data_IF_116811480278
#
_entry.id   IF_116811480278
#
_cell.length_a   1.000
_cell.length_b   1.000
_cell.length_c   1.000
_cell.angle_alpha   90.00
_cell.angle_beta   90.00
_cell.angle_gamma   90.00
#
_symmetry.space_group_name_H-M   'P 1'
#
loop_
_entity.id
_entity.type
_entity.pdbx_description
1 polymer ?
#
# COMPACT_ATOMS: atom_id res chain seq x y z
N UNK A 1 9.88 -1.66 24.55
CA UNK A 1 9.15 -0.21 23.47
C UNK A 1 8.00 -0.06 23.11
N UNK A 2 7.66 1.24 22.98
CA UNK A 2 5.87 1.16 22.83
C UNK A 2 5.67 0.90 20.82
N UNK A 3 4.30 0.15 20.70
CA UNK A 3 3.95 0.41 19.32
C UNK A 3 4.12 1.98 18.68
N UNK A 4 3.68 3.05 19.48
CA UNK A 4 3.72 3.97 18.42
C UNK A 4 5.52 4.35 17.90
N UNK A 5 6.55 3.54 18.67
CA UNK A 5 7.78 3.96 18.22
C UNK A 5 8.20 3.25 16.97
N UNK A 6 7.53 2.12 16.65
CA UNK A 6 7.01 1.38 15.04
C UNK A 6 7.22 1.88 14.07
N UNK A 7 7.59 1.85 12.95
CA UNK A 7 7.29 2.91 11.64
C UNK A 7 7.30 1.59 10.48
N UNK A 8 6.56 1.77 9.62
CA UNK A 8 5.61 0.57 8.76
C UNK A 8 6.56 1.76 7.78
N UNK A 9 7.42 1.28 7.25
CA UNK A 9 8.60 1.46 6.21
C UNK A 9 8.22 0.66 4.64
N UNK A 10 8.67 0.92 3.46
CA UNK A 10 8.65 -0.11 2.11
C UNK A 10 7.46 -0.63 1.72
N UNK A 11 6.52 -0.07 2.28
CA UNK A 11 4.85 -1.13 1.90
C UNK A 11 4.86 -1.23 0.47
N UNK A 12 4.63 -2.02 -0.09
CA UNK A 12 4.43 -2.44 -1.19
C UNK A 12 3.19 -3.43 -1.70
N UNK A 13 2.38 -2.98 -1.94
CA UNK A 13 0.77 -3.55 -2.24
C UNK A 13 0.46 -3.72 -3.29
N UNK A 14 0.71 -5.49 -3.86
CA UNK A 14 0.08 -5.67 -5.33
C UNK A 14 -1.37 -6.44 -5.15
N UNK A 15 -2.23 -6.68 -6.16
CA UNK A 15 -3.17 -7.29 -6.45
C UNK A 15 -2.92 -8.15 -7.44
N UNK A 16 -3.34 -9.59 -7.05
CA UNK A 16 -2.94 -10.58 -8.13
C UNK A 16 -4.11 -11.33 -7.98
N UNK A 17 -4.96 -11.44 -8.74
CA UNK A 17 -6.28 -12.53 -8.71
C UNK A 17 -7.16 -12.36 -7.80
N UNK A 18 -7.77 -10.87 -6.99
CA UNK A 18 -8.04 -10.43 -6.02
C UNK A 18 -7.66 -10.97 -4.87
N UNK A 19 -6.42 -11.47 -4.74
CA UNK A 19 -5.98 -11.71 -3.58
C UNK A 19 -4.74 -10.66 -3.91
N UNK A 20 -4.92 -9.92 -2.48
CA UNK A 20 -3.82 -8.60 -1.96
C UNK A 20 -3.20 -9.42 -0.91
N UNK A 21 -1.54 -9.05 -1.73
CA UNK A 21 -0.48 -9.45 -1.28
C UNK A 21 0.00 -7.81 -0.81
N UNK A 22 0.48 -7.74 0.40
CA UNK A 22 1.08 -6.56 1.03
C UNK A 22 2.61 -6.66 1.70
N UNK A 23 3.50 -6.43 1.43
CA UNK A 23 4.83 -6.74 1.84
C UNK A 23 5.13 -5.42 2.39
N UNK A 24 5.72 -5.31 3.49
CA UNK A 24 6.16 -4.18 4.04
C UNK A 24 7.40 -4.26 4.92
N UNK A 25 8.22 -3.02 5.46
CA UNK A 25 8.82 -3.68 6.72
C UNK A 25 8.78 -2.59 7.80
N UNK A 26 8.64 -3.39 8.63
CA UNK A 26 8.66 -3.26 10.36
C UNK A 26 9.86 -1.93 10.72
N UNK A 27 9.96 -1.42 11.37
CA UNK A 27 11.61 -0.87 11.73
C UNK A 27 11.20 -0.07 13.19
N UNK A 28 12.12 0.00 14.28
CA UNK A 28 12.39 0.74 15.79
C UNK A 28 13.68 1.70 14.99
N UNK A 29 14.20 2.50 16.00
CA UNK A 29 15.91 3.12 15.55
C UNK A 29 16.75 2.06 15.62
N UNK A 30 16.92 0.80 15.55
CA UNK A 30 18.02 0.00 15.62
C UNK A 30 17.34 -1.30 14.93
N UNK A 31 15.99 -1.89 14.60
CA UNK A 31 16.09 -2.83 14.40
C UNK A 31 15.14 -2.90 13.54
N UNK A 32 15.29 -3.67 11.83
CA UNK A 32 14.30 -3.91 11.08
C UNK A 32 13.98 -5.14 11.06
N UNK A 33 12.12 -5.54 10.68
CA UNK A 33 11.69 -7.07 10.20
C UNK A 33 10.47 -6.88 9.14
N UNK A 34 11.04 -7.59 7.88
CA UNK A 34 9.81 -8.03 7.14
C UNK A 34 9.18 -8.34 7.20
N UNK A 35 7.77 -8.06 7.04
CA UNK A 35 6.08 -8.51 7.17
C UNK A 35 5.46 -8.87 6.08
N UNK A 36 4.99 -9.72 6.04
CA UNK A 36 3.90 -9.99 4.88
C UNK A 36 2.02 -9.48 5.64
N UNK A 37 1.39 -8.81 4.85
CA UNK A 37 -0.15 -8.74 5.40
C UNK A 37 -0.34 -9.86 5.97
N UNK A 38 -0.79 -11.12 5.06
CA UNK A 38 -1.55 -12.31 5.46
C UNK A 38 -0.68 -12.72 7.05
N UNK A 39 0.47 -12.72 7.05
CA UNK A 39 1.16 -13.22 8.77
C UNK A 39 0.27 -11.94 9.69
N UNK A 40 -0.03 -10.76 9.90
CA UNK A 40 -0.43 -10.53 10.59
C UNK A 40 -2.10 -10.92 11.35
N UNK A 41 -2.39 -12.12 10.76
CA UNK A 41 -3.50 -12.89 11.00
C UNK A 41 -2.62 -14.32 11.81
N UNK A 42 -1.58 -14.51 11.69
CA UNK A 42 -0.95 -15.55 12.57
C UNK A 42 -0.43 -15.06 13.85
N UNK A 43 -0.76 -15.57 15.00
CA UNK A 43 -0.66 -15.76 16.64
C UNK A 43 1.01 -15.27 16.49
N UNK A 44 1.61 -16.42 15.79
CA UNK A 44 3.27 -16.81 15.90
C UNK A 44 3.76 -15.42 15.30
N UNK A 45 3.46 -15.02 14.15
CA UNK A 45 4.06 -14.25 13.56
C UNK A 45 3.82 -12.78 14.79
N UNK A 46 2.74 -12.19 15.52
CA UNK A 46 2.60 -11.73 15.88
C UNK A 46 3.29 -11.61 17.62
N UNK A 47 3.38 -13.03 17.89
CA UNK A 47 4.70 -13.26 19.13
C UNK A 47 6.16 -13.07 18.87
N UNK A 48 6.00 -13.16 17.70
CA UNK A 48 7.83 -12.96 16.58
C UNK A 48 7.95 -11.31 16.84
N UNK A 49 6.87 -10.45 16.45
CA UNK A 49 7.00 -9.15 16.94
C UNK A 49 7.18 -8.88 17.61
N UNK A 50 6.43 -9.48 18.70
CA UNK A 50 6.34 -8.78 20.62
C UNK A 50 7.57 -9.34 20.89
N UNK A 51 8.34 -10.45 20.38
CA UNK A 51 9.77 -10.55 20.89
C UNK A 51 10.44 -10.00 20.34
N UNK A 52 10.88 -9.31 18.96
CA UNK A 52 12.31 -8.58 18.10
C UNK A 52 11.72 -7.49 17.92
N UNK A 53 10.73 -7.16 19.24
CA UNK A 53 10.71 -5.35 19.36
C UNK A 53 10.65 -5.35 20.79
N UNK A 54 10.73 -6.38 21.34
CA UNK A 54 10.14 -6.48 22.74
C UNK A 54 8.93 -4.92 23.73
N UNK A 55 8.08 -5.38 22.78
CA UNK A 55 6.78 -5.00 22.70
C UNK A 55 6.03 -5.27 23.90
N UNK A 56 5.58 -4.51 24.71
CA UNK A 56 4.72 -5.07 26.00
C UNK A 56 3.04 -5.04 25.84
N UNK A 57 2.54 -4.60 24.98
CA UNK A 57 1.12 -4.72 24.71
C UNK A 57 1.02 -6.04 24.47
N UNK A 58 -0.82 -6.66 24.28
CA UNK A 58 -1.12 -7.36 24.41
C UNK A 58 -1.31 -7.87 22.68
N UNK A 59 -1.08 -8.83 22.16
CA UNK A 59 -0.83 -9.29 21.30
C UNK A 59 -2.45 -9.15 20.12
N UNK A 60 -3.24 -8.73 20.90
CA UNK A 60 -4.80 -8.27 20.24
C UNK A 60 -4.44 -6.38 19.50
N UNK A 61 -3.32 -5.83 20.49
CA UNK A 61 -2.96 -4.00 20.30
C UNK A 61 -2.35 -4.03 18.95
N UNK A 62 -0.86 -5.49 19.33
CA UNK A 62 -0.25 -4.70 18.19
C UNK A 62 -0.58 -5.06 16.95
N UNK A 63 -1.77 -6.28 16.71
CA UNK A 63 -2.61 -6.13 14.84
C UNK A 63 -3.05 -4.93 14.81
N UNK A 64 -3.70 -4.52 15.73
CA UNK A 64 -4.99 -3.47 15.26
C UNK A 64 -3.21 -1.79 15.04
N UNK A 65 -2.66 -1.90 15.67
CA UNK A 65 -1.69 -0.68 15.51
C UNK A 65 -1.42 -1.09 14.53
N UNK A 66 -0.57 -2.20 13.98
CA UNK A 66 0.38 -2.32 12.78
C UNK A 66 -0.43 -2.34 11.91
N UNK A 67 -2.03 -2.64 12.01
CA UNK A 67 -2.93 -2.73 10.67
C UNK A 67 -3.72 -1.08 10.07
N UNK A 68 -3.58 -0.27 11.46
CA UNK A 68 -3.84 0.84 11.24
C UNK A 68 -2.43 2.02 10.41
N UNK A 69 -1.18 1.35 10.64
CA UNK A 69 0.25 1.91 9.97
C UNK A 69 0.40 1.71 8.80
N UNK A 70 -0.13 0.37 8.16
CA UNK A 70 0.07 -0.22 6.98
C UNK A 70 -1.46 0.66 6.27
N UNK A 71 -2.48 1.21 6.92
CA UNK A 71 -3.46 1.90 5.91
C UNK A 71 -3.04 3.14 5.99
N UNK A 72 -2.10 3.38 7.05
CA UNK A 72 -1.76 5.08 6.85
C UNK A 72 -0.25 5.35 5.98
N UNK A 73 0.49 4.10 6.00
CA UNK A 73 1.27 4.04 4.82
C UNK A 73 0.88 3.65 3.60
N UNK A 74 -0.33 3.30 2.94
CA UNK A 74 -0.88 3.47 2.10
C UNK A 74 -1.77 4.70 1.34
N UNK A 75 -2.29 5.31 2.31
CA UNK A 75 -2.77 6.31 1.92
C UNK A 75 -1.80 7.34 1.41
N UNK A 76 -0.29 7.01 1.51
CA UNK A 76 0.82 7.87 1.41
C UNK A 76 1.12 7.86 -0.03
N UNK A 77 1.46 6.03 -0.63
CA UNK A 77 1.81 5.79 -1.37
C UNK A 77 0.76 5.88 -2.39
N UNK A 78 -1.11 6.00 -2.21
CA UNK A 78 -1.58 6.47 -2.84
C UNK A 78 -1.53 7.54 -3.66
N UNK A 79 -1.01 8.43 -2.78
CA UNK A 79 -1.23 10.28 -3.48
C UNK A 79 -0.06 10.54 -4.22
N UNK A 80 0.86 9.24 -4.12
CA UNK A 80 1.96 9.67 -5.48
C UNK A 80 1.01 9.09 -6.43
N UNK A 81 0.17 8.38 -6.99
CA UNK A 81 -0.33 8.30 -7.96
C UNK A 81 -1.85 8.60 -8.09
N UNK A 82 -2.02 9.74 -7.84
CA UNK A 82 -2.94 10.51 -8.81
C UNK A 82 -2.66 10.95 -9.77
N UNK A 83 -2.57 10.06 -10.58
CA UNK A 83 -2.51 10.53 -12.47
C UNK A 83 -2.22 11.65 -13.00
N UNK A 84 -1.06 12.15 -12.47
CA UNK A 84 -1.34 13.85 -12.66
C UNK A 84 -0.87 14.14 -14.49
N UNK A 85 -0.65 13.44 -15.41
CA UNK A 85 -0.58 13.08 -16.30
C UNK A 85 -1.05 12.17 -17.76
N UNK A 86 -2.44 11.67 -17.20
CA UNK A 86 -3.45 11.00 -17.66
C UNK A 86 -4.45 11.99 -18.19
N UNK A 87 -4.13 12.75 -19.17
CA UNK A 87 -5.26 13.46 -19.64
C UNK A 87 -4.42 14.83 -20.01
N UNK A 88 -3.61 15.30 -20.41
CA UNK A 88 -2.85 16.48 -20.79
C UNK A 88 -3.93 16.58 -21.71
N UNK A 89 -4.68 17.61 -22.01
CA UNK A 89 -6.02 17.96 -22.70
C UNK A 89 -5.42 18.93 -23.99
N UNK A 90 -4.61 18.22 -24.65
CA UNK A 90 -3.82 19.06 -25.84
C UNK A 90 -4.69 18.15 -27.43
N UNK A 91 -5.87 18.90 -27.29
CA UNK A 91 -6.64 19.03 -28.31
C UNK A 91 -6.54 18.47 -29.89
N UNK A 92 -6.60 17.34 -30.61
CA UNK A 92 -6.37 16.47 -31.38
C UNK A 92 -7.69 17.30 -32.18
N UNK A 93 -7.68 18.43 -33.11
CA UNK A 93 -8.26 18.46 -34.02
C UNK A 93 -7.90 17.96 -35.52
N UNK A 94 -7.80 16.53 -35.51
CA UNK A 94 -7.66 15.91 -36.50
C UNK A 94 -8.66 14.35 -36.86
N UNK A 95 -9.49 14.48 -36.18
CA UNK A 95 -10.51 13.75 -36.27
C UNK A 95 -12.10 14.02 -36.81
N UNK A 96 -12.09 15.04 -37.50
CA UNK A 96 -13.52 16.05 -37.98
C UNK A 96 -13.58 15.93 -39.27
N UNK A 97 -12.58 15.50 -40.48
CA UNK A 97 -12.55 15.35 -41.78
C UNK A 97 -12.46 14.46 -42.48
N UNK A 98 -12.67 12.78 -41.99
CA UNK A 98 -13.31 11.95 -42.86
C UNK A 98 -14.67 11.30 -42.63
N UNK A 99 -15.44 12.04 -42.26
CA UNK A 99 -16.65 11.80 -42.06
C UNK A 99 -17.87 12.53 -43.29
N UNK A 100 -17.32 13.37 -44.30
CA UNK A 100 -18.03 13.98 -45.03
C UNK A 100 -17.72 13.43 -46.42
N UNK A 101 -17.33 12.24 -46.58
CA UNK A 101 -16.97 11.12 -47.92
C UNK A 101 -17.94 10.41 -48.33
N UNK A 102 -18.67 9.97 -46.90
CA UNK A 102 -19.68 8.58 -47.62
C UNK A 102 -20.55 9.28 -47.99
N UNK A 103 -20.93 9.89 -48.78
CA UNK A 103 -22.31 10.41 -49.09
C UNK A 103 -22.05 10.29 -50.94
N UNK A 104 -22.08 9.66 -51.47
CA UNK A 104 -22.20 9.11 -52.94
C UNK A 104 -23.02 8.28 -53.32
N UNK A 105 -24.16 8.87 -53.45
CA UNK A 105 -25.40 8.39 -54.28
C UNK A 105 -25.46 6.51 -54.67
#
# INVERSE_FOLDING_TARGET
MDLKDLKVVSLNITEDNYEYKGLFRLCSDDRCMDADLEKLSDQSFLEEVKVTFNIKDPISVIKSDIMDKVIDASKQESRISQGEHCCNDTSDKKIQRSLDSLNMS
#
